data_IF_487746401956
#
_entry.id   IF_487746401956
#
_cell.length_a   1.000
_cell.length_b   1.000
_cell.length_c   1.000
_cell.angle_alpha   90.00
_cell.angle_beta   90.00
_cell.angle_gamma   90.00
#
_symmetry.space_group_name_H-M   'P 1'
#
loop_
_entity.id
_entity.type
_entity.pdbx_description
1 polymer ?
#
# COMPACT_ATOMS: atom_id res chain seq x y z
N UNK A 1 -8.66 17.02 -7.46
CA UNK A 1 -8.68 15.77 -7.92
C UNK A 1 -10.27 15.14 -8.68
N UNK A 2 -10.34 14.75 -9.93
CA UNK A 2 -11.77 13.82 -10.09
C UNK A 2 -12.03 12.75 -9.10
N UNK A 3 -12.71 12.45 -8.30
CA UNK A 3 -13.06 11.85 -7.63
C UNK A 3 -13.25 10.61 -8.16
N UNK A 4 -12.34 9.65 -7.95
CA UNK A 4 -12.17 8.31 -8.61
C UNK A 4 -13.70 7.16 -8.34
N UNK A 5 -13.62 6.58 -9.01
CA UNK A 5 -15.14 5.49 -9.55
C UNK A 5 -14.81 4.30 -8.80
N UNK A 6 -15.32 3.37 -8.18
CA UNK A 6 -14.95 2.08 -7.24
C UNK A 6 -15.78 1.54 -8.44
N UNK A 7 -15.14 0.29 -8.63
CA UNK A 7 -15.45 -0.98 -9.56
C UNK A 7 -16.35 -1.78 -9.48
N UNK A 8 -17.04 -1.22 -7.71
CA UNK A 8 -18.16 -2.24 -7.27
C UNK A 8 -18.11 -3.76 -7.10
N UNK A 9 -17.29 -4.30 -7.49
CA UNK A 9 -16.37 -5.58 -6.87
C UNK A 9 -16.36 -6.39 -8.61
N UNK A 10 -16.50 -6.08 -10.04
CA UNK A 10 -15.86 -6.16 -10.89
C UNK A 10 -15.21 -5.85 -11.35
N UNK A 11 -14.44 -6.81 -12.07
CA UNK A 11 -12.78 -6.74 -13.02
C UNK A 11 -13.13 -5.33 -13.57
N UNK A 12 -12.05 -4.89 -13.76
CA UNK A 12 -11.68 -3.65 -15.05
C UNK A 12 -12.49 -3.95 -16.36
N UNK A 13 -12.24 -5.97 -16.70
CA UNK A 13 -12.35 -6.56 -17.81
C UNK A 13 -14.67 -6.11 -18.03
N UNK A 14 -14.65 -6.83 -16.90
CA UNK A 14 -16.34 -6.36 -16.92
C UNK A 14 -17.29 -5.54 -17.12
N UNK A 15 -16.29 -4.52 -16.20
CA UNK A 15 -16.73 -3.26 -16.19
C UNK A 15 -16.42 -2.52 -17.72
N UNK A 16 -15.52 -2.94 -18.13
CA UNK A 16 -15.18 -2.37 -19.77
C UNK A 16 -16.00 -2.70 -20.77
N UNK A 17 -16.57 -3.88 -20.75
CA UNK A 17 -17.32 -4.42 -21.84
C UNK A 17 -19.00 -3.57 -21.21
N UNK A 18 -19.66 -3.43 -19.94
CA UNK A 18 -20.62 -3.00 -19.87
C UNK A 18 -21.07 -2.30 -20.00
N UNK A 19 -20.16 -0.84 -19.79
CA UNK A 19 -19.62 0.40 -20.48
C UNK A 19 -19.37 0.89 -21.66
N UNK A 20 -18.88 -0.10 -22.51
CA UNK A 20 -18.55 -0.14 -23.91
C UNK A 20 -17.14 0.66 -24.06
N UNK A 21 -16.45 0.71 -22.97
CA UNK A 21 -15.03 1.55 -23.09
C UNK A 21 -14.32 0.56 -22.80
N UNK A 22 -11.92 1.05 -22.98
CA UNK A 22 -11.30 0.26 -22.96
C UNK A 22 -10.93 -0.26 -21.10
N UNK A 23 -10.18 -1.24 -20.72
CA UNK A 23 -9.66 -1.74 -19.68
C UNK A 23 -8.85 -0.85 -19.03
N UNK A 24 -8.33 -0.10 -19.72
CA UNK A 24 -7.54 0.73 -19.63
C UNK A 24 -7.86 2.02 -19.09
N UNK A 25 -9.20 2.86 -19.99
CA UNK A 25 -9.64 3.46 -19.31
C UNK A 25 -10.35 3.69 -17.83
N UNK A 26 -11.10 2.18 -17.54
CA UNK A 26 -11.35 1.33 -16.45
C UNK A 26 -10.51 1.74 -15.56
N UNK A 27 -9.84 1.14 -15.43
CA UNK A 27 -8.21 1.19 -14.57
C UNK A 27 -7.99 2.83 -14.00
N UNK A 28 -8.01 3.65 -15.08
CA UNK A 28 -7.64 4.78 -15.03
C UNK A 28 -8.00 6.08 -13.94
N UNK A 29 -9.44 5.04 -14.79
CA UNK A 29 -11.24 6.00 -13.78
C UNK A 29 -10.78 5.34 -12.26
N UNK A 30 -10.07 4.09 -12.19
CA UNK A 30 -10.44 2.98 -10.49
C UNK A 30 -9.85 3.34 -9.85
N UNK A 31 -8.03 3.74 -10.60
CA UNK A 31 -6.64 3.46 -9.75
C UNK A 31 -6.67 4.78 -8.53
N UNK A 32 -6.52 3.97 -7.53
CA UNK A 32 -5.84 5.33 -6.52
C UNK A 32 -4.86 5.90 -7.35
N UNK A 33 -4.97 7.56 -6.71
CA UNK A 33 -3.82 8.21 -6.77
C UNK A 33 -2.71 7.14 -6.26
N UNK A 34 -1.30 7.48 -7.09
CA UNK A 34 -0.20 7.47 -6.74
C UNK A 34 0.61 8.12 -5.15
N UNK A 35 -0.21 9.54 -4.76
CA UNK A 35 0.16 10.17 -3.67
C UNK A 35 -0.37 9.29 -2.40
N UNK A 36 -1.67 8.74 -2.54
CA UNK A 36 -2.66 8.38 -1.51
C UNK A 36 -1.74 6.37 -1.22
N UNK A 37 -1.48 6.28 -2.55
CA UNK A 37 -1.00 5.00 -2.17
C UNK A 37 0.37 4.78 -1.68
N UNK A 38 1.36 6.34 -1.66
CA UNK A 38 2.31 6.03 -1.14
C UNK A 38 2.17 6.37 0.81
N UNK A 39 1.07 7.08 0.60
CA UNK A 39 1.18 7.85 1.79
C UNK A 39 0.60 6.37 2.70
N UNK A 40 -0.31 5.70 2.11
CA UNK A 40 -0.16 4.65 3.28
C UNK A 40 0.89 3.40 2.92
N UNK A 41 1.51 3.22 2.24
CA UNK A 41 3.14 2.75 2.19
C UNK A 41 3.98 3.36 2.95
N UNK A 42 4.08 4.20 3.08
CA UNK A 42 4.91 5.06 4.20
C UNK A 42 4.20 5.30 5.63
N UNK A 43 2.48 5.35 5.40
CA UNK A 43 2.23 4.86 7.07
C UNK A 43 2.78 3.71 7.63
N UNK A 44 2.70 2.58 6.88
CA UNK A 44 2.89 1.21 6.99
C UNK A 44 4.21 1.55 7.71
N UNK A 45 5.34 1.93 7.13
CA UNK A 45 6.49 2.11 7.33
C UNK A 45 6.69 2.68 8.88
N UNK A 46 6.23 3.77 8.98
CA UNK A 46 6.16 4.54 9.96
C UNK A 46 5.43 3.56 11.07
N UNK A 47 4.81 3.55 11.01
CA UNK A 47 4.51 1.89 11.98
C UNK A 47 4.81 1.07 12.50
N UNK A 48 6.04 0.42 11.40
CA UNK A 48 6.68 -0.40 11.51
C UNK A 48 7.96 0.40 12.86
N UNK A 49 8.58 1.53 12.46
CA UNK A 49 9.75 1.72 12.94
C UNK A 49 9.39 2.73 14.24
N UNK A 50 7.80 2.49 14.92
CA UNK A 50 7.18 3.15 15.97
C UNK A 50 7.36 1.95 16.50
N UNK A 51 6.79 0.53 16.40
CA UNK A 51 6.67 -0.29 17.04
C UNK A 51 8.33 -0.69 17.27
N UNK A 52 9.12 -0.46 16.41
CA UNK A 52 10.77 -1.35 16.87
C UNK A 52 11.18 -0.45 17.51
N UNK A 53 10.96 1.17 17.18
CA UNK A 53 11.53 2.07 18.80
C UNK A 53 10.74 1.52 20.29
N UNK A 54 9.70 0.86 20.36
CA UNK A 54 9.14 0.69 21.37
C UNK A 54 9.60 -0.75 22.05
N UNK A 55 10.83 -1.80 21.14
CA UNK A 55 10.88 -2.92 21.28
C UNK A 55 10.85 -3.79 20.91
N UNK A 56 9.62 -4.12 20.35
CA UNK A 56 8.50 -5.29 19.64
C UNK A 56 9.73 -6.31 18.80
N UNK A 57 10.07 -7.01 18.91
CA UNK A 57 10.46 -7.93 18.20
C UNK A 57 9.81 -8.27 16.51
N UNK A 58 10.35 -8.57 15.72
CA UNK A 58 10.25 -8.28 14.10
C UNK A 58 8.84 -9.38 13.96
N UNK A 59 9.20 -10.63 14.80
CA UNK A 59 7.77 -11.54 14.75
C UNK A 59 6.36 -10.81 15.24
N UNK A 60 6.64 -9.92 16.61
CA UNK A 60 5.74 -9.17 16.71
C UNK A 60 5.07 -7.99 15.89
N UNK A 61 5.81 -7.53 15.32
CA UNK A 61 5.53 -6.46 14.53
C UNK A 61 4.46 -6.56 13.41
N UNK A 62 5.49 -8.04 12.62
CA UNK A 62 4.55 -8.59 11.67
C UNK A 62 3.20 -9.14 12.05
N UNK A 63 3.16 -9.83 13.09
CA UNK A 63 1.86 -9.83 13.83
C UNK A 63 0.75 -8.47 13.85
N UNK A 64 1.00 -8.11 14.64
CA UNK A 64 0.05 -6.45 15.22
C UNK A 64 -0.13 -5.97 13.51
N UNK A 65 0.67 -5.78 12.27
CA UNK A 65 0.75 -4.76 11.66
C UNK A 65 0.10 -5.91 10.30
N UNK A 66 -0.14 -7.21 10.04
CA UNK A 66 -0.24 -8.70 9.43
C UNK A 66 -0.01 -8.33 8.52
N UNK A 67 1.32 -8.46 8.25
CA UNK A 67 2.69 -8.69 7.35
C UNK A 67 3.34 -9.18 7.70
N UNK A 68 4.05 -10.10 6.35
CA UNK A 68 5.72 -10.31 6.47
C UNK A 68 6.77 -10.57 7.53
N UNK A 69 7.08 -11.64 8.30
CA UNK A 69 8.99 -11.34 9.00
C UNK A 69 9.01 -10.63 7.69
N UNK A 70 9.39 -10.86 6.58
CA UNK A 70 10.69 -10.25 6.20
C UNK A 70 10.16 -8.82 5.47
N UNK A 71 9.16 -8.62 5.35
CA UNK A 71 8.53 -7.46 5.02
C UNK A 71 8.86 -6.10 5.61
N UNK A 72 8.69 -6.50 7.32
CA UNK A 72 9.51 -6.17 8.46
C UNK A 72 10.80 -6.07 8.59
N UNK A 73 11.41 -6.85 8.45
CA UNK A 73 12.82 -6.93 8.12
C UNK A 73 13.55 -5.59 6.68
N UNK A 74 12.43 -5.54 6.08
CA UNK A 74 13.24 -4.85 4.95
C UNK A 74 12.76 -3.34 5.52
N UNK A 75 11.72 -3.35 5.72
CA UNK A 75 11.34 -1.52 6.26
C UNK A 75 12.11 -1.27 7.51
N UNK A 76 13.02 -2.50 8.46
CA UNK A 76 13.98 -1.94 9.64
C UNK A 76 15.18 -1.35 8.96
N UNK A 77 15.53 -2.08 7.45
CA UNK A 77 17.25 -2.44 6.64
C UNK A 77 17.08 -0.66 6.25
N UNK A 78 15.60 -0.51 5.21
CA UNK A 78 15.32 0.92 5.02
C UNK A 78 15.62 2.06 6.22
N UNK A 79 15.08 2.06 7.07
CA UNK A 79 15.35 2.93 8.13
C UNK A 79 16.34 3.08 8.32
N UNK A 80 17.35 2.36 8.69
CA UNK A 80 19.41 2.16 8.97
C UNK A 80 19.68 2.64 7.76
N UNK A 81 19.48 2.81 6.62
CA UNK A 81 19.84 3.26 5.51
C UNK A 81 19.89 5.05 5.29
N UNK A 82 18.42 4.89 5.64
CA UNK A 82 18.24 6.30 6.19
C UNK A 82 18.94 7.13 7.06
N UNK A 83 18.87 6.67 8.10
CA UNK A 83 19.91 7.15 9.21
C UNK A 83 21.31 7.09 9.27
N UNK A 84 21.81 6.61 8.31
CA UNK A 84 23.32 6.91 7.85
C UNK A 84 23.99 7.89 7.04
N UNK A 85 22.54 8.53 6.14
CA UNK A 85 23.17 9.71 5.44
C UNK A 85 22.99 11.46 6.73
#
# INVERSE_FOLDING_TARGET
MRKRLPRNGLTARELAERIGCSSQTIRNWTAEPRADYLARANEKRERVRALRAKGLSMRGIAAEIGCSVGTVHRYVAEQKAEQKT
#
